data_IF_112957334808
#
_entry.id   IF_112957334808
#
_cell.length_a   1.000
_cell.length_b   1.000
_cell.length_c   1.000
_cell.angle_alpha   90.00
_cell.angle_beta   90.00
_cell.angle_gamma   90.00
#
_symmetry.space_group_name_H-M   'P 1'
#
loop_
_entity.id
_entity.type
_entity.pdbx_description
1 polymer ?
#
# COMPACT_ATOMS: atom_id res chain seq x y z
N UNK A 1 -8.47 12.56 -22.10
CA UNK A 1 -7.18 13.10 -21.82
C UNK A 1 -7.81 13.37 -19.55
N UNK A 2 -8.56 14.13 -19.39
CA UNK A 2 -9.15 14.73 -18.23
C UNK A 2 -9.23 13.81 -17.44
N UNK A 3 -9.59 12.36 -17.65
CA UNK A 3 -10.11 11.14 -16.30
C UNK A 3 -8.05 10.85 -16.47
N UNK A 4 -6.92 10.68 -17.11
CA UNK A 4 -5.76 10.45 -17.25
C UNK A 4 -5.04 11.39 -15.98
N UNK A 5 -5.33 13.14 -16.89
CA UNK A 5 -4.82 13.64 -15.55
C UNK A 5 -5.30 13.83 -14.10
N UNK A 6 -6.48 13.33 -14.23
CA UNK A 6 -7.68 13.50 -12.58
C UNK A 6 -6.01 12.14 -11.74
N UNK A 7 -6.26 10.99 -12.47
CA UNK A 7 -5.42 9.99 -11.96
C UNK A 7 -3.97 10.80 -11.41
N UNK A 8 -3.48 11.13 -12.77
CA UNK A 8 -1.94 11.37 -12.11
C UNK A 8 -1.97 12.51 -10.79
N UNK A 9 -3.28 13.36 -10.74
CA UNK A 9 -3.38 14.19 -9.89
C UNK A 9 -3.33 13.77 -8.71
N UNK A 10 -4.36 12.67 -8.67
CA UNK A 10 -4.35 11.67 -7.11
C UNK A 10 -3.42 11.02 -7.04
N UNK A 11 -2.75 10.71 -8.07
CA UNK A 11 -1.36 9.69 -7.15
C UNK A 11 -0.34 10.65 -6.83
N UNK A 12 -0.14 11.76 -7.30
CA UNK A 12 0.70 12.90 -6.79
C UNK A 12 0.40 12.86 -5.19
N UNK A 13 -1.09 13.58 -5.24
CA UNK A 13 -1.65 13.79 -3.72
C UNK A 13 -1.17 12.10 -3.02
N UNK A 14 -1.39 11.63 -3.27
CA UNK A 14 -1.46 10.15 -2.75
C UNK A 14 0.12 9.70 -2.02
N UNK A 15 0.89 10.27 -3.03
CA UNK A 15 2.40 9.95 -2.58
C UNK A 15 2.94 11.43 -2.22
N UNK A 16 2.59 12.50 -2.50
CA UNK A 16 2.87 13.59 -0.62
C UNK A 16 2.19 13.22 0.16
N UNK A 17 0.81 12.22 0.39
CA UNK A 17 0.33 11.82 1.85
C UNK A 17 1.71 10.43 2.34
N UNK A 18 1.57 9.56 1.51
CA UNK A 18 3.12 9.06 2.14
C UNK A 18 4.23 9.36 2.04
N UNK A 19 4.78 10.41 1.45
CA UNK A 19 5.90 11.15 1.79
C UNK A 19 5.89 12.08 3.30
N UNK A 20 4.60 12.22 3.64
CA UNK A 20 3.93 12.49 5.20
C UNK A 20 3.80 11.63 6.09
N UNK A 21 4.14 10.36 5.77
CA UNK A 21 3.87 9.86 6.98
C UNK A 21 2.12 9.25 7.02
N UNK A 22 1.40 9.80 6.29
CA UNK A 22 -0.13 9.39 6.67
C UNK A 22 -0.44 8.68 5.75
N UNK A 23 0.15 7.43 5.62
CA UNK A 23 -0.26 5.92 4.89
C UNK A 23 -0.71 5.18 6.03
N UNK A 24 -1.46 4.07 5.75
CA UNK A 24 -2.23 2.98 6.17
C UNK A 24 -1.15 2.38 7.10
N UNK A 25 -0.10 2.58 7.22
CA UNK A 25 0.95 2.00 8.09
C UNK A 25 2.07 2.09 8.52
N UNK A 26 2.06 3.61 8.45
CA UNK A 26 2.96 4.46 8.66
C UNK A 26 2.68 5.65 9.65
N UNK A 27 1.44 5.04 10.47
CA UNK A 27 0.80 6.60 11.56
C UNK A 27 1.74 6.62 12.79
N UNK A 28 2.74 7.54 12.51
CA UNK A 28 3.84 7.94 13.43
C UNK A 28 3.50 8.72 14.83
N UNK A 29 1.77 8.73 14.70
CA UNK A 29 1.32 9.53 15.65
C UNK A 29 0.38 8.77 16.49
N UNK A 30 0.09 7.55 16.55
CA UNK A 30 -0.71 6.59 17.28
C UNK A 30 -2.15 7.57 17.38
N UNK A 31 -3.24 7.18 17.58
CA UNK A 31 -5.01 7.49 17.89
C UNK A 31 -5.16 8.34 16.58
N UNK A 32 -5.63 9.20 16.92
CA UNK A 32 -6.31 10.68 16.16
C UNK A 32 -5.57 10.33 14.42
N UNK A 33 -4.33 10.22 14.51
CA UNK A 33 -3.35 10.18 12.96
C UNK A 33 -3.72 9.24 12.18
N UNK A 34 -4.15 7.95 12.95
CA UNK A 34 -4.56 6.86 11.97
C UNK A 34 -5.92 6.94 11.31
N UNK A 35 -6.94 7.60 12.39
CA UNK A 35 -8.42 7.88 11.43
C UNK A 35 -8.23 8.99 10.65
N UNK A 36 -6.98 9.69 10.25
CA UNK A 36 -6.96 10.84 9.56
C UNK A 36 -6.46 10.09 8.03
N UNK A 37 -5.43 8.96 8.20
CA UNK A 37 -5.16 8.20 7.16
C UNK A 37 -5.45 7.51 6.69
N UNK A 38 -6.32 6.80 7.31
CA UNK A 38 -7.96 6.34 7.09
C UNK A 38 -8.58 6.45 6.49
N UNK A 39 -9.44 7.82 7.01
CA UNK A 39 -10.01 8.74 6.30
C UNK A 39 -9.86 9.53 4.47
N UNK A 40 -8.19 9.95 4.80
CA UNK A 40 -7.65 9.97 3.18
C UNK A 40 -7.73 9.06 2.41
N UNK A 41 -7.59 8.06 3.14
CA UNK A 41 -7.20 6.75 1.96
C UNK A 41 -8.67 5.98 1.63
N UNK A 42 -9.88 6.29 2.37
CA UNK A 42 -11.05 6.12 1.80
C UNK A 42 -11.88 6.64 0.33
N UNK A 43 -11.28 8.44 0.80
CA UNK A 43 -11.72 9.46 0.03
C UNK A 43 -10.64 9.28 -1.39
N UNK A 44 -9.74 9.02 -1.43
CA UNK A 44 -8.84 8.13 -2.51
C UNK A 44 -9.04 7.03 -3.60
N UNK A 45 -9.51 6.26 -2.66
CA UNK A 45 -10.73 5.75 -3.25
C UNK A 45 -12.14 5.52 -4.00
N UNK A 46 -12.62 6.15 -3.21
CA UNK A 46 -13.79 6.94 -3.88
C UNK A 46 -13.63 7.57 -4.88
N UNK A 47 -12.58 8.83 -5.08
CA UNK A 47 -12.24 9.13 -6.11
C UNK A 47 -12.06 8.46 -7.07
N UNK A 48 -11.19 7.58 -6.76
CA UNK A 48 -10.99 6.85 -7.74
C UNK A 48 -12.07 6.03 -8.60
N UNK A 49 -12.74 5.53 -7.55
CA UNK A 49 -13.97 4.83 -7.81
C UNK A 49 -14.60 5.90 -9.26
N UNK A 50 -14.96 6.98 -8.35
CA UNK A 50 -15.85 8.29 -9.42
C UNK A 50 -14.90 8.25 -10.85
N UNK A 51 -13.89 8.25 -10.49
CA UNK A 51 -13.00 8.46 -12.02
C UNK A 51 -13.72 7.14 -13.38
N UNK A 52 -13.28 5.90 -12.70
CA UNK A 52 -13.95 4.59 -13.02
C UNK A 52 -15.37 4.81 -13.96
N UNK A 53 -16.34 5.57 -12.75
CA UNK A 53 -17.56 5.45 -13.37
C UNK A 53 -17.61 6.41 -14.33
N UNK A 54 -17.17 7.41 -14.30
CA UNK A 54 -17.57 8.99 -14.98
C UNK A 54 -16.82 8.24 -16.62
N UNK A 55 -16.05 7.55 -16.85
CA UNK A 55 -15.34 6.79 -17.83
C UNK A 55 -16.03 6.07 -18.45
N UNK A 56 -16.84 4.77 -17.67
CA UNK A 56 -17.54 3.83 -18.56
C UNK A 56 -18.57 4.97 -18.73
N UNK A 57 -19.19 5.34 -17.85
CA UNK A 57 -20.54 6.30 -18.53
C UNK A 57 -20.14 6.77 -19.71
N UNK A 58 -19.08 7.69 -20.35
CA UNK A 58 -18.69 8.25 -21.08
C UNK A 58 -18.63 7.14 -21.92
N UNK A 59 -18.22 5.99 -22.22
CA UNK A 59 -17.99 5.03 -22.67
C UNK A 59 -19.07 4.43 -23.25
N UNK A 60 -20.67 5.00 -23.00
CA UNK A 60 -21.84 4.04 -22.94
C UNK A 60 -22.21 2.84 -22.16
N UNK A 61 -20.89 2.02 -21.31
CA UNK A 61 -20.69 1.34 -20.45
C UNK A 61 -21.89 1.23 -19.32
N UNK A 62 -22.56 -0.09 -18.81
CA UNK A 62 -23.14 -0.28 -17.71
C UNK A 62 -22.31 0.15 -16.20
N UNK A 63 -22.70 0.28 -15.46
CA UNK A 63 -21.55 0.52 -13.88
C UNK A 63 -21.26 -0.92 -13.45
N UNK A 64 -21.61 -2.01 -13.83
CA UNK A 64 -21.70 -2.86 -13.33
C UNK A 64 -19.81 -3.90 -13.18
N UNK A 65 -19.16 -2.69 -13.52
CA UNK A 65 -17.73 -3.46 -13.69
C UNK A 65 -16.98 -2.64 -13.04
N UNK A 66 -17.45 -1.08 -12.78
CA UNK A 66 -16.32 -0.14 -12.25
C UNK A 66 -15.62 -0.61 -10.94
N UNK A 67 -16.37 -1.56 -10.35
CA UNK A 67 -15.40 -1.67 -9.18
C UNK A 67 -14.22 -3.10 -9.28
N UNK A 68 -14.07 -3.65 -10.45
CA UNK A 68 -13.16 -4.38 -10.42
C UNK A 68 -11.28 -3.88 -10.33
N UNK A 69 -11.04 -2.89 -11.29
CA UNK A 69 -10.19 -1.91 -11.25
C UNK A 69 -9.72 -1.80 -9.64
N UNK A 70 -10.85 -1.14 -9.13
CA UNK A 70 -10.39 -0.57 -7.37
C UNK A 70 -10.46 -1.47 -6.22
N UNK A 71 -11.02 -3.12 -6.80
CA UNK A 71 -11.16 -4.21 -5.82
C UNK A 71 -9.29 -4.28 -5.93
N UNK A 72 -9.05 -5.16 -6.93
CA UNK A 72 -7.62 -5.20 -7.19
C UNK A 72 -6.91 -4.35 -7.58
N UNK A 73 -6.55 -3.15 -7.47
CA UNK A 73 -5.79 -2.34 -7.01
C UNK A 73 -5.79 -2.43 -5.25
N UNK A 74 -6.63 -2.54 -4.62
CA UNK A 74 -7.08 -2.69 -3.29
C UNK A 74 -5.73 -3.66 -2.74
N UNK A 75 -6.07 -5.34 -3.44
CA UNK A 75 -5.49 -6.66 -2.77
C UNK A 75 -3.82 -6.59 -3.60
N UNK A 76 -3.66 -5.77 -4.57
CA UNK A 76 -2.11 -5.74 -5.01
C UNK A 76 -1.81 -5.23 -4.10
N UNK A 77 -2.02 -4.00 -3.95
CA UNK A 77 -1.80 -2.68 -3.06
C UNK A 77 -1.39 -3.68 -1.23
N UNK A 78 -2.32 -4.52 -0.72
CA UNK A 78 -2.41 -5.15 0.36
C UNK A 78 -1.33 -6.25 0.33
N UNK A 79 -1.14 -6.79 -1.19
CA UNK A 79 -0.10 -8.12 -0.92
C UNK A 79 1.07 -7.33 -1.12
N UNK A 80 1.10 -6.36 -1.88
CA UNK A 80 2.99 -5.63 -2.05
C UNK A 80 3.17 -5.06 -0.61
N UNK A 81 2.21 -4.15 0.28
CA UNK A 81 2.77 -4.00 1.67
C UNK A 81 2.93 -5.11 2.17
N UNK A 82 2.47 -6.38 2.50
CA UNK A 82 2.87 -7.61 3.36
C UNK A 82 4.03 -8.48 3.14
N UNK A 83 4.30 -8.28 1.65
CA UNK A 83 5.85 -8.52 1.31
C UNK A 83 6.58 -7.88 1.60
N UNK A 84 6.48 -6.82 1.60
CA UNK A 84 7.58 -5.73 2.25
C UNK A 84 7.57 -5.93 3.78
N UNK A 85 6.29 -5.75 4.32
CA UNK A 85 6.35 -5.70 5.74
C UNK A 85 7.09 -7.31 5.80
N UNK A 86 6.86 -8.58 5.50
CA UNK A 86 7.33 -9.87 5.53
C UNK A 86 9.43 -9.93 5.65
N UNK A 87 9.59 -9.05 4.13
CA UNK A 87 11.44 -8.49 3.89
C UNK A 87 11.70 -7.62 4.76
N UNK A 88 11.34 -6.67 5.40
CA UNK A 88 11.57 -5.94 6.61
C UNK A 88 12.14 -6.81 7.64
N UNK A 89 10.79 -7.58 8.59
CA UNK A 89 11.02 -8.62 9.23
C UNK A 89 12.19 -9.45 9.39
N UNK A 90 12.47 -9.96 8.25
CA UNK A 90 13.53 -11.15 7.99
C UNK A 90 14.92 -10.45 7.99
N UNK A 91 15.06 -8.73 7.39
CA UNK A 91 15.94 -8.23 7.60
C UNK A 91 16.11 -8.10 9.12
N UNK A 92 15.38 -7.36 9.83
CA UNK A 92 15.57 -7.02 10.86
C UNK A 92 15.91 -8.55 12.01
N UNK A 93 15.59 -9.56 11.65
CA UNK A 93 15.82 -11.08 12.28
C UNK A 93 16.95 -11.54 12.09
N UNK A 94 17.91 -10.95 10.81
CA UNK A 94 19.04 -11.10 10.62
C UNK A 94 19.78 -10.15 10.88
N UNK A 95 19.89 -9.23 11.31
CA UNK A 95 20.64 -8.32 12.41
C UNK A 95 20.17 -8.56 13.69
N UNK A 96 19.13 -9.09 14.57
CA UNK A 96 19.26 -9.12 15.81
C UNK A 96 20.07 -11.03 15.93
N UNK A 97 20.20 -11.61 14.54
CA UNK A 97 20.57 -13.40 14.45
C UNK A 97 22.19 -12.92 14.64
N UNK A 98 22.70 -11.79 13.82
CA UNK A 98 23.78 -11.55 14.22
C UNK A 98 24.65 -10.92 15.19
N UNK A 99 23.85 -10.17 16.06
CA UNK A 99 24.13 -9.82 17.39
C UNK A 99 24.03 -10.76 18.53
N UNK A 100 23.52 -11.82 18.06
CA UNK A 100 23.24 -13.16 18.91
C UNK A 100 24.46 -14.14 18.58
N UNK A 101 25.27 -13.41 17.46
CA UNK A 101 26.12 -14.85 17.04
C UNK A 101 25.84 -15.93 16.68
N UNK A 102 24.55 -16.12 15.84
CA UNK A 102 23.69 -16.61 15.01
C UNK A 102 23.41 -16.67 13.33
N UNK A 103 23.46 -17.81 13.10
CA UNK A 103 22.88 -17.48 11.60
C UNK A 103 21.32 -17.44 11.51
N UNK A 104 21.14 -16.55 10.70
CA UNK A 104 19.17 -16.28 10.63
C UNK A 104 18.63 -17.64 10.23
N UNK A 105 19.47 -17.97 9.07
CA UNK A 105 18.52 -19.45 8.65
C UNK A 105 18.46 -20.20 9.66
N UNK A 106 18.85 -20.73 10.22
CA UNK A 106 19.18 -21.47 11.38
C UNK A 106 18.34 -21.45 12.63
N UNK A 107 17.94 -20.19 12.86
CA UNK A 107 17.03 -19.62 14.05
C UNK A 107 15.94 -19.64 13.88
N UNK A 108 15.50 -18.96 12.73
CA UNK A 108 14.42 -18.42 12.13
C UNK A 108 13.05 -19.33 12.77
N UNK A 109 13.15 -20.54 12.30
CA UNK A 109 11.96 -21.73 13.18
C UNK A 109 12.33 -21.91 14.76
N UNK A 110 13.13 -21.32 15.56
CA UNK A 110 13.24 -21.53 16.62
C UNK A 110 12.47 -20.47 17.36
N UNK A 111 11.49 -21.33 18.42
CA UNK A 111 10.65 -20.34 18.85
C UNK A 111 10.81 -19.55 20.09
N UNK A 112 11.99 -20.24 20.77
CA UNK A 112 12.59 -19.01 22.01
C UNK A 112 13.25 -17.90 21.24
N UNK A 113 13.53 -18.22 20.15
CA UNK A 113 14.61 -17.30 19.05
C UNK A 113 13.46 -16.10 19.20
N UNK A 114 12.70 -16.63 18.20
CA UNK A 114 11.20 -15.56 17.62
C UNK A 114 10.57 -14.66 19.17
N UNK A 115 10.79 -15.30 20.19
CA UNK A 115 9.85 -14.51 21.20
C UNK A 115 11.05 -13.30 22.23
N UNK A 116 12.55 -14.34 21.59
CA UNK A 116 13.51 -13.07 22.24
C UNK A 116 13.40 -11.84 21.45
N UNK A 117 12.89 -12.33 19.91
CA UNK A 117 13.58 -11.07 18.89
C UNK A 117 12.22 -10.29 18.73
N UNK A 118 11.09 -10.69 19.41
CA UNK A 118 9.89 -9.77 19.77
C UNK A 118 10.03 -9.18 20.27
N UNK A 119 10.55 -9.66 21.47
CA UNK A 119 11.17 -8.51 22.86
C UNK A 119 11.79 -7.60 22.41
N UNK A 120 12.81 -7.95 21.62
CA UNK A 120 14.06 -7.23 20.97
C UNK A 120 13.30 -5.84 20.01
N UNK A 121 12.40 -6.44 19.44
CA UNK A 121 11.49 -5.27 18.14
C UNK A 121 10.72 -4.46 19.48
N UNK A 122 9.67 -4.88 20.64
CA UNK A 122 9.55 -4.28 21.37
C UNK A 122 10.24 -2.33 22.21
N UNK A 123 11.36 -3.27 22.66
CA UNK A 123 12.29 -2.27 22.94
C UNK A 123 12.39 -0.94 21.96
N UNK A 124 12.61 -1.08 20.87
CA UNK A 124 12.91 -0.57 19.56
C UNK A 124 12.23 -0.18 18.60
N UNK A 125 10.90 0.70 19.05
CA UNK A 125 9.83 0.96 18.60
C UNK A 125 10.52 1.73 16.87
N UNK A 126 11.47 2.49 16.91
CA UNK A 126 12.17 2.88 16.15
C UNK A 126 12.68 1.97 14.82
N UNK A 127 12.52 0.73 15.20
CA UNK A 127 12.70 -0.60 13.87
C UNK A 127 11.76 -1.01 13.19
N UNK A 128 10.56 -0.85 13.93
CA UNK A 128 8.93 -0.85 12.91
C UNK A 128 8.54 0.05 12.23
N UNK A 129 9.17 1.36 12.34
CA UNK A 129 8.67 2.50 11.55
C UNK A 129 9.89 2.21 10.30
N UNK A 130 11.10 2.14 10.39
CA UNK A 130 11.78 1.82 9.25
C UNK A 130 11.35 0.48 8.58
N UNK A 131 10.29 -0.41 8.82
CA UNK A 131 9.34 -1.39 8.25
C UNK A 131 8.13 -0.57 7.45
N UNK A 132 7.96 0.21 8.07
CA UNK A 132 6.50 1.24 7.49
C UNK A 132 6.86 1.39 6.30
N UNK A 133 7.73 2.58 6.34
CA UNK A 133 8.38 3.42 5.50
C UNK A 133 7.96 2.36 4.11
N UNK A 134 9.12 1.82 3.70
CA UNK A 134 9.28 0.63 2.73
C UNK A 134 7.63 0.05 2.13
N UNK A 135 6.92 -0.97 3.10
CA UNK A 135 5.67 -1.50 2.86
C UNK A 135 4.77 0.15 2.40
N UNK A 136 5.11 1.47 2.76
CA UNK A 136 3.96 1.78 2.90
C UNK A 136 3.73 2.23 1.05
N UNK A 137 5.24 2.64 0.55
CA UNK A 137 5.66 3.12 -0.72
C UNK A 137 5.69 1.87 -1.70
N UNK A 138 5.75 0.75 -1.16
CA UNK A 138 5.05 -0.72 -2.14
C UNK A 138 3.59 -0.92 -2.28
N UNK A 139 3.22 -0.42 -1.31
CA UNK A 139 1.07 -0.74 -1.05
C UNK A 139 0.95 0.92 -2.01
N UNK A 140 1.53 1.97 -1.66
CA UNK A 140 1.22 3.09 -3.22
C UNK A 140 1.38 2.61 -4.29
N UNK A 141 2.79 2.19 -4.79
CA UNK A 141 3.08 1.79 -6.41
C UNK A 141 2.48 0.44 -6.21
N UNK A 142 1.92 -0.63 -5.90
CA UNK A 142 0.61 -1.97 -6.19
C UNK A 142 -0.61 -1.42 -6.67
N UNK A 143 -0.81 -0.23 -5.89
CA UNK A 143 -2.42 0.50 -5.91
C UNK A 143 -2.65 1.38 -7.07
N UNK A 144 -1.43 2.39 -7.46
CA UNK A 144 -1.15 3.20 -8.31
C UNK A 144 -0.83 2.57 -9.81
N UNK A 145 0.03 1.45 -9.83
CA UNK A 145 0.39 0.93 -11.22
C UNK A 145 -1.30 -0.09 -11.60
N UNK A 146 -1.62 -0.86 -10.62
CA UNK A 146 -2.71 -1.43 -11.28
C UNK A 146 -3.68 -0.48 -11.85
N UNK A 147 -4.39 0.72 -10.82
CA UNK A 147 -4.87 2.04 -11.19
C UNK A 147 -4.68 2.56 -13.08
N UNK A 148 -3.47 2.74 -12.94
CA UNK A 148 -2.73 3.06 -14.47
C UNK A 148 -3.34 2.35 -15.42
N UNK A 149 -2.77 0.94 -15.17
CA UNK A 149 -3.05 -0.54 -16.15
C UNK A 149 -4.35 -0.13 -16.62
N UNK A 150 -5.39 -0.24 -15.71
CA UNK A 150 -6.89 -0.23 -16.01
C UNK A 150 -7.17 1.01 -16.60
N UNK A 151 -6.79 2.26 -16.28
CA UNK A 151 -6.98 3.58 -16.54
C UNK A 151 -6.52 3.27 -18.00
N UNK A 152 -5.46 2.50 -18.51
CA UNK A 152 -5.17 2.59 -19.95
C UNK A 152 -6.10 1.71 -20.59
N UNK A 153 -6.45 0.73 -19.87
CA UNK A 153 -7.41 -0.14 -21.09
C UNK A 153 -9.02 0.42 -20.72
N UNK A 154 -9.51 1.25 -20.11
CA UNK A 154 -10.26 1.96 -19.93
C UNK A 154 -10.32 3.46 -20.78
N UNK A 155 -8.78 3.82 -20.98
CA UNK A 155 -8.66 4.76 -22.31
C UNK A 155 -9.41 4.23 -23.50
N UNK A 156 -8.95 3.28 -23.94
CA UNK A 156 -9.34 2.19 -25.32
C UNK A 156 -10.77 2.07 -25.65
N UNK A 157 -10.93 1.95 -24.21
CA UNK A 157 -12.89 1.70 -24.88
C UNK A 157 -13.46 2.75 -25.94
N UNK A 158 -14.18 3.08 -27.17
CA UNK A 158 -14.83 3.50 -27.35
C UNK A 158 -16.22 3.60 -27.38
N UNK A 159 -16.99 4.69 -27.76
CA UNK A 159 -18.61 4.78 -27.23
C UNK A 159 -19.02 3.59 -28.66
N UNK A 160 -20.05 2.42 -28.23
CA UNK A 160 -20.72 2.01 -28.83
C UNK A 160 -21.75 2.33 -29.13
N UNK A 161 -21.58 3.12 -30.57
CA UNK A 161 -22.85 3.88 -31.21
C UNK A 161 -23.48 2.75 -32.14
#
# INVERSE_FOLDING_TARGET
MAFFTSLVLLAVLDAAKTWYGLSLVSSEGGGSFGYISMGLFVLMVLFVSFLFINRRRDAGEGIKMFLLPVILALVISGIAMGVMLTVGSFNLMGIYAEEQGRDVMTVAQDPAFQEAFQAWMEDRPELALQMAGPAAWSGFAGFWATSFLFGFWFMSMKRDD
#
